data_IF_105788559103
#
_entry.id   IF_105788559103
#
_cell.length_a   1.000
_cell.length_b   1.000
_cell.length_c   1.000
_cell.angle_alpha   90.00
_cell.angle_beta   90.00
_cell.angle_gamma   90.00
#
_symmetry.space_group_name_H-M   'P 1'
#
loop_
_entity.id
_entity.type
_entity.pdbx_description
1 polymer ?
#
# COMPACT_ATOMS: atom_id res chain seq x y z
N UNK A 1 -18.20 8.24 35.71
CA UNK A 1 -17.02 7.31 34.93
C UNK A 1 -16.53 7.92 33.47
N UNK A 2 -15.84 9.43 33.67
CA UNK A 2 -14.70 9.59 32.55
C UNK A 2 -14.80 8.70 31.25
N UNK A 3 -15.81 8.57 30.78
CA UNK A 3 -15.60 7.78 29.26
C UNK A 3 -14.47 8.58 28.41
N UNK A 4 -13.29 8.93 28.25
CA UNK A 4 -12.24 9.47 27.65
C UNK A 4 -12.87 9.39 26.41
N UNK A 5 -13.11 10.30 24.94
CA UNK A 5 -13.17 10.17 23.54
C UNK A 5 -12.07 9.42 23.15
N UNK A 6 -12.38 8.66 22.80
CA UNK A 6 -10.95 8.18 21.68
C UNK A 6 -10.68 9.02 20.14
N UNK A 7 -9.35 8.59 21.00
CA UNK A 7 -8.74 9.43 19.82
C UNK A 7 -8.78 9.54 18.81
N UNK A 8 -8.13 10.55 17.91
CA UNK A 8 -8.42 10.58 15.98
C UNK A 8 -7.87 9.30 15.28
N UNK A 9 -6.43 8.67 16.11
CA UNK A 9 -5.71 7.50 15.53
C UNK A 9 -6.67 6.32 16.54
N UNK A 10 -7.51 5.97 17.24
CA UNK A 10 -8.16 5.38 17.86
C UNK A 10 -9.62 5.19 16.65
N UNK A 11 -10.14 6.24 16.50
CA UNK A 11 -10.94 6.52 15.69
C UNK A 11 -11.15 5.13 13.79
N UNK A 12 -9.67 6.26 13.77
CA UNK A 12 -9.18 5.70 12.27
C UNK A 12 -9.06 3.98 12.47
N UNK A 13 -8.81 3.49 13.86
CA UNK A 13 -8.28 2.35 13.60
C UNK A 13 -9.44 0.83 13.78
N UNK A 14 -9.99 1.80 14.21
CA UNK A 14 -11.74 0.82 14.30
C UNK A 14 -12.36 1.45 13.80
N UNK A 15 -12.42 2.43 12.66
CA UNK A 15 -13.07 2.24 11.02
C UNK A 15 -12.08 1.01 10.10
N UNK A 16 -11.01 0.81 10.08
CA UNK A 16 -10.45 0.47 9.50
C UNK A 16 -10.58 -1.64 9.62
N UNK A 17 -10.98 -1.43 11.33
CA UNK A 17 -11.37 -2.77 11.40
C UNK A 17 -12.22 -3.23 11.63
N UNK A 18 -13.44 -2.34 11.15
CA UNK A 18 -14.92 -2.57 10.93
C UNK A 18 -14.87 -2.51 9.53
N UNK A 19 -14.10 -2.53 8.74
CA UNK A 19 -14.47 -2.14 7.39
C UNK A 19 -14.93 -3.23 6.57
N UNK A 20 -15.94 -3.64 5.58
CA UNK A 20 -16.20 -5.19 5.47
C UNK A 20 -15.27 -5.52 4.47
N UNK A 21 -14.01 -4.93 3.73
CA UNK A 21 -13.29 -5.37 2.43
C UNK A 21 -11.98 -4.56 2.74
N UNK A 22 -11.00 -4.96 2.42
CA UNK A 22 -9.62 -4.54 2.52
C UNK A 22 -9.86 -3.34 1.39
N UNK A 23 -10.43 -3.41 0.25
CA UNK A 23 -10.50 -2.02 -0.47
C UNK A 23 -11.42 -1.19 0.26
N UNK A 24 -12.65 -1.28 1.20
CA UNK A 24 -13.11 -0.40 2.00
C UNK A 24 -11.81 0.05 2.98
N UNK A 25 -11.39 -0.68 3.90
CA UNK A 25 -10.06 -0.46 4.69
C UNK A 25 -8.96 1.30 3.59
N UNK A 26 -8.37 0.52 2.67
CA UNK A 26 -7.79 1.33 2.10
C UNK A 26 -8.81 2.50 1.71
N UNK A 27 -9.84 2.57 1.28
CA UNK A 27 -10.72 4.09 1.59
C UNK A 27 -10.84 5.14 2.17
N UNK A 28 -10.73 4.49 3.56
CA UNK A 28 -10.93 4.77 4.50
C UNK A 28 -10.00 5.43 5.32
N UNK A 29 -8.56 4.72 5.10
CA UNK A 29 -7.21 5.24 5.61
C UNK A 29 -7.05 6.56 4.53
N UNK A 30 -7.17 6.25 3.31
CA UNK A 30 -7.14 7.47 2.07
C UNK A 30 -7.76 8.95 2.57
N UNK A 31 -8.93 8.85 3.02
CA UNK A 31 -9.73 9.91 3.03
C UNK A 31 -9.23 9.86 5.02
N UNK A 32 -8.65 9.59 5.63
CA UNK A 32 -7.94 10.04 6.93
C UNK A 32 -6.77 10.57 6.66
N UNK A 33 -6.19 10.07 5.82
CA UNK A 33 -4.86 10.79 5.91
C UNK A 33 -5.02 12.07 4.41
N UNK A 34 -5.35 11.53 3.41
CA UNK A 34 -5.47 12.95 2.94
C UNK A 34 -4.61 12.40 1.42
N UNK A 35 -4.17 11.21 1.58
CA UNK A 35 -3.52 10.93 0.59
C UNK A 35 -3.98 10.30 -1.05
N UNK A 36 -3.33 10.79 -2.04
CA UNK A 36 -4.44 10.60 -3.19
C UNK A 36 -5.25 9.14 -3.49
N UNK A 37 -3.96 8.29 -3.43
CA UNK A 37 -4.01 6.82 -3.32
C UNK A 37 -3.15 5.66 -2.51
N UNK A 38 -4.05 5.11 -2.41
CA UNK A 38 -3.80 3.23 -1.60
C UNK A 38 -3.26 2.35 -1.78
N UNK A 39 -2.85 1.52 -2.08
CA UNK A 39 -2.34 0.23 -2.54
C UNK A 39 -2.03 -0.68 -1.63
N UNK A 40 -2.39 -1.93 -2.24
CA UNK A 40 -1.81 -2.91 -1.18
C UNK A 40 -2.00 -4.26 -1.83
N UNK A 41 -0.35 -5.10 -1.73
CA UNK A 41 -0.40 -5.92 -2.52
C UNK A 41 0.32 -6.92 -1.20
N UNK A 42 -0.61 -8.45 -2.06
CA UNK A 42 -0.34 -9.70 -1.15
C UNK A 42 0.75 -10.40 -2.38
N UNK A 43 2.24 -10.61 -2.12
CA UNK A 43 2.61 -11.59 -2.88
C UNK A 43 2.93 -13.21 -2.46
N UNK A 44 2.10 -13.57 -3.01
CA UNK A 44 1.73 -15.42 -3.26
C UNK A 44 2.68 -15.97 -3.58
N UNK A 45 3.85 -15.80 -2.84
CA UNK A 45 4.61 -17.36 -3.46
C UNK A 45 4.67 -18.57 -3.20
N UNK A 46 3.58 -19.13 -3.43
CA UNK A 46 3.92 -21.14 -3.99
C UNK A 46 4.83 -21.56 -4.49
N UNK A 47 5.99 -21.85 -4.21
CA UNK A 47 7.28 -22.72 -4.40
C UNK A 47 7.23 -22.74 -6.23
N UNK A 48 8.17 -21.56 -6.90
CA UNK A 48 8.18 -21.82 -8.24
C UNK A 48 6.97 -20.97 -9.09
N UNK A 49 6.31 -20.88 -8.81
CA UNK A 49 4.72 -20.06 -9.46
C UNK A 49 4.69 -18.92 -8.94
N UNK A 50 4.99 -17.96 -9.69
CA UNK A 50 4.08 -16.51 -9.56
C UNK A 50 2.83 -16.37 -9.85
N UNK A 51 1.97 -16.63 -8.64
CA UNK A 51 0.43 -16.89 -8.62
C UNK A 51 -0.05 -15.34 -8.74
N UNK A 52 -1.50 -15.09 -8.98
CA UNK A 52 -1.50 -13.72 -9.18
C UNK A 52 -2.12 -13.03 -8.03
N UNK A 53 -0.75 -11.80 -7.70
CA UNK A 53 -0.81 -11.39 -6.75
C UNK A 53 -2.13 -10.81 -6.27
N UNK A 54 -2.23 -11.08 -4.82
CA UNK A 54 -3.77 -10.35 -4.37
C UNK A 54 -3.21 -9.07 -4.23
N UNK A 55 -3.75 -7.93 -5.00
CA UNK A 55 -3.72 -6.58 -5.15
C UNK A 55 -4.89 -5.67 -5.19
N UNK A 56 -5.31 -4.77 -4.00
CA UNK A 56 -6.73 -3.80 -3.87
C UNK A 56 -6.14 -2.72 -3.60
N UNK A 57 -6.52 -1.74 -4.33
CA UNK A 57 -6.24 -0.52 -4.69
C UNK A 57 -7.34 0.69 -4.79
N UNK A 58 -7.11 2.21 -4.46
CA UNK A 58 -7.76 3.24 -4.79
C UNK A 58 -7.40 3.85 -6.12
N UNK A 59 -6.60 3.11 -6.91
CA UNK A 59 -6.10 4.22 -8.33
C UNK A 59 -7.11 3.68 -9.08
N UNK A 60 -7.25 4.96 -9.53
CA UNK A 60 -8.64 4.83 -10.96
C UNK A 60 -8.24 3.37 -11.89
N UNK A 61 -9.45 2.87 -11.93
CA UNK A 61 -9.94 1.91 -13.46
C UNK A 61 -8.95 2.19 -14.75
N UNK A 62 -9.02 3.10 -15.22
CA UNK A 62 -8.01 3.66 -16.31
C UNK A 62 -6.87 3.14 -15.74
N UNK A 63 -5.86 3.74 -15.12
CA UNK A 63 -4.64 3.53 -14.77
C UNK A 63 -4.17 1.66 -14.37
N UNK A 64 -5.09 1.36 -13.62
CA UNK A 64 -5.20 0.09 -13.09
C UNK A 64 -4.80 -0.98 -14.87
N UNK A 65 -6.19 -0.69 -15.53
CA UNK A 65 -6.34 -1.35 -16.86
C UNK A 65 -4.83 -0.92 -17.67
N UNK A 66 -4.53 -0.16 -17.36
CA UNK A 66 -3.09 0.21 -18.26
C UNK A 66 -1.81 -0.34 -17.75
N UNK A 67 -1.64 -0.60 -16.31
CA UNK A 67 -0.55 -0.81 -15.59
C UNK A 67 -0.80 -2.31 -16.46
N UNK A 68 -1.98 -3.12 -16.42
CA UNK A 68 -2.29 -4.49 -16.54
C UNK A 68 -1.49 -4.66 -18.12
N UNK A 69 -2.11 -4.03 -18.97
CA UNK A 69 -2.14 -4.10 -20.60
C UNK A 69 -0.73 -3.89 -20.66
N UNK A 70 -0.23 -3.16 -20.16
CA UNK A 70 1.27 -2.60 -20.19
C UNK A 70 2.06 -3.85 -19.36
N UNK A 71 1.87 -4.41 -18.40
CA UNK A 71 2.63 -5.62 -17.82
C UNK A 71 3.60 -4.89 -17.23
N UNK A 72 3.14 -3.54 -16.55
CA UNK A 72 4.22 -2.95 -15.61
C UNK A 72 4.55 -3.50 -14.52
N UNK A 73 3.79 -4.41 -13.80
CA UNK A 73 4.57 -5.21 -12.92
C UNK A 73 6.26 -5.91 -12.98
N UNK A 74 6.55 -5.99 -14.34
CA UNK A 74 7.84 -6.35 -14.45
C UNK A 74 8.50 -5.63 -14.06
N UNK A 75 8.42 -4.00 -14.10
CA UNK A 75 8.95 -2.55 -14.58
C UNK A 75 8.79 -1.88 -13.59
N UNK A 76 8.16 -1.56 -12.58
CA UNK A 76 7.90 -1.45 -11.10
C UNK A 76 9.19 -1.12 -10.48
N UNK A 77 9.50 0.03 -10.22
CA UNK A 77 10.72 0.33 -9.62
C UNK A 77 10.45 -0.11 -7.65
N UNK A 78 8.90 0.62 -7.59
CA UNK A 78 8.44 0.71 -6.40
C UNK A 78 7.80 -0.91 -5.67
N UNK A 79 7.20 -1.53 -6.51
CA UNK A 79 7.12 -2.78 -6.17
C UNK A 79 8.45 -4.22 -6.13
N UNK A 80 9.20 -3.56 -6.80
CA UNK A 80 10.64 -4.11 -6.76
C UNK A 80 10.93 -4.21 -5.84
N UNK A 81 11.24 -2.80 -5.23
CA UNK A 81 12.07 -2.45 -3.90
C UNK A 81 11.30 -2.82 -2.70
N UNK A 82 9.98 -2.67 -2.81
CA UNK A 82 9.14 -3.17 -1.76
C UNK A 82 8.77 -4.77 -1.28
N UNK A 83 8.82 -5.28 -2.22
CA UNK A 83 9.28 -6.92 -2.18
C UNK A 83 10.57 -7.26 -1.45
N UNK A 84 11.74 -6.58 -1.33
CA UNK A 84 12.95 -6.85 -0.67
C UNK A 84 13.25 -5.94 0.07
N UNK A 85 12.81 -5.10 0.83
CA UNK A 85 13.33 -4.77 1.24
C UNK A 85 12.54 -5.29 2.74
N UNK A 86 12.74 -4.38 3.90
CA UNK A 86 11.88 -4.89 5.30
C UNK A 86 11.80 -3.38 6.05
N UNK A 87 12.26 -2.28 5.69
CA UNK A 87 11.60 -1.44 6.51
C UNK A 87 10.84 -0.21 5.44
N UNK A 88 9.85 0.55 6.07
CA UNK A 88 9.40 1.43 4.81
C UNK A 88 10.29 2.77 4.26
N UNK A 89 9.96 3.29 2.96
CA UNK A 89 10.71 3.63 2.47
C UNK A 89 10.00 4.65 1.70
N UNK A 90 10.26 6.07 1.63
CA UNK A 90 9.98 7.30 0.80
C UNK A 90 10.55 6.65 -0.99
N UNK A 91 9.79 7.17 -1.75
CA UNK A 91 9.94 6.46 -3.07
C UNK A 91 10.89 7.55 -3.44
N UNK A 92 11.35 8.81 -3.02
CA UNK A 92 12.40 9.23 -3.51
C UNK A 92 13.85 8.41 -3.16
N UNK A 93 13.78 7.41 -2.43
CA UNK A 93 14.89 6.68 -2.18
C UNK A 93 15.42 5.64 -2.87
N UNK A 94 14.34 5.45 -4.12
CA UNK A 94 14.05 4.29 -4.92
C UNK A 94 15.05 4.58 -6.27
N UNK A 95 16.16 3.89 -6.92
CA UNK A 95 16.80 3.69 -7.60
C UNK A 95 16.02 3.81 -9.27
N UNK A 96 15.53 4.57 -9.65
CA UNK A 96 14.77 4.38 -11.27
C UNK A 96 15.77 4.13 -12.38
N UNK A 97 15.74 2.87 -13.03
CA UNK A 97 16.30 1.90 -14.26
C UNK A 97 15.59 3.29 -15.36
N UNK A 98 16.49 3.16 -16.38
CA UNK A 98 16.15 4.14 -17.32
C UNK A 98 14.69 3.28 -18.04
N UNK A 99 15.15 2.24 -18.28
CA UNK A 99 13.51 0.98 -18.58
C UNK A 99 12.47 1.67 -17.91
N UNK A 100 12.25 2.00 -16.79
CA UNK A 100 11.31 2.40 -15.69
C UNK A 100 10.60 3.73 -16.55
N UNK A 101 11.26 4.73 -16.86
CA UNK A 101 10.90 6.26 -16.74
C UNK A 101 9.76 6.26 -17.71
N UNK A 102 9.14 5.48 -18.65
CA UNK A 102 8.17 5.66 -19.45
C UNK A 102 6.62 5.21 -18.80
N UNK A 103 7.27 4.41 -18.11
CA UNK A 103 6.40 3.63 -17.27
C UNK A 103 5.82 5.22 -15.94
N UNK A 104 6.74 5.96 -15.51
CA UNK A 104 6.83 6.48 -14.17
C UNK A 104 5.61 8.15 -15.01
N UNK A 105 5.83 8.48 -16.46
CA UNK A 105 5.20 9.21 -17.05
C UNK A 105 4.38 9.36 -17.48
N UNK A 106 4.11 7.78 -17.80
CA UNK A 106 2.09 7.21 -18.13
C UNK A 106 1.34 7.04 -16.96
N UNK A 107 2.46 6.83 -15.00
CA UNK A 107 1.81 6.85 -14.50
C UNK A 107 1.05 8.36 -14.36
N UNK A 108 2.25 9.51 -14.21
CA UNK A 108 1.98 11.29 -13.53
C UNK A 108 0.59 11.56 -14.98
N UNK A 109 0.51 10.92 -16.10
CA UNK A 109 -0.60 11.15 -16.94
C UNK A 109 -1.90 10.56 -16.54
N UNK A 110 -1.74 9.54 -15.61
CA UNK A 110 -2.83 8.94 -14.84
C UNK A 110 -3.27 9.57 -13.74
N UNK A 111 -2.61 10.63 -13.39
CA UNK A 111 -3.24 10.90 -11.82
C UNK A 111 -2.42 10.86 -10.47
N UNK A 112 -1.40 9.71 -10.85
CA UNK A 112 -0.28 9.30 -9.78
C UNK A 112 0.88 10.10 -9.70
N UNK A 113 0.81 10.83 -8.23
CA UNK A 113 1.69 11.52 -7.76
C UNK A 113 3.13 11.15 -8.33
N UNK A 114 4.01 11.90 -7.67
CA UNK A 114 5.50 11.84 -7.97
C UNK A 114 6.09 11.08 -6.32
N UNK A 115 5.44 11.21 -5.55
CA UNK A 115 5.37 11.26 -4.15
C UNK A 115 4.73 9.66 -3.73
N UNK A 116 5.67 9.10 -3.11
CA UNK A 116 5.24 8.20 -2.09
C UNK A 116 5.72 7.75 -1.07
N UNK A 117 5.15 6.72 -0.17
CA UNK A 117 5.56 5.97 1.04
C UNK A 117 5.20 4.80 1.04
N UNK A 118 6.46 3.57 1.15
CA UNK A 118 5.50 2.42 1.06
C UNK A 118 6.23 1.25 2.20
N UNK A 119 5.05 0.47 2.74
CA UNK A 119 5.17 -0.02 4.18
C UNK A 119 5.70 -1.77 3.77
N UNK A 120 6.92 -2.22 3.77
CA UNK A 120 6.67 -3.61 3.57
C UNK A 120 6.41 -4.19 4.86
N UNK A 121 5.73 -5.23 4.47
CA UNK A 121 5.28 -6.29 5.65
C UNK A 121 5.90 -8.15 5.48
N UNK A 122 6.61 -8.34 6.25
CA UNK A 122 7.08 -9.72 6.69
C UNK A 122 6.68 -10.51 7.72
N UNK A 123 5.69 -11.57 7.09
CA UNK A 123 4.41 -12.31 7.76
C UNK A 123 4.66 -13.97 7.07
N UNK A 124 5.71 -14.37 8.58
CA UNK A 124 6.37 -15.97 7.94
C UNK A 124 6.93 -15.93 6.77
N UNK A 125 6.50 -16.55 5.60
CA UNK A 125 7.04 -16.50 4.39
C UNK A 125 6.27 -15.52 3.32
N UNK A 126 5.38 -14.77 3.76
CA UNK A 126 4.66 -13.63 2.78
C UNK A 126 5.42 -12.34 3.28
N UNK A 127 5.14 -11.99 1.99
CA UNK A 127 5.68 -10.64 1.39
C UNK A 127 4.72 -10.00 1.26
N UNK A 128 4.33 -8.57 1.59
CA UNK A 128 3.38 -7.71 1.36
C UNK A 128 3.84 -5.89 1.21
N UNK A 129 2.92 -5.34 0.66
CA UNK A 129 3.25 -3.86 1.07
C UNK A 129 1.78 -3.11 0.74
N UNK A 130 2.38 -1.96 1.77
CA UNK A 130 1.34 -1.14 1.47
C UNK A 130 1.86 0.24 0.72
N UNK A 131 1.69 0.80 -0.16
CA UNK A 131 1.88 1.91 -0.66
C UNK A 131 1.06 3.19 -0.56
N UNK A 132 1.67 3.98 -0.54
CA UNK A 132 0.59 5.27 -0.58
C UNK A 132 1.05 6.61 -1.54
N UNK A 133 0.47 7.08 -1.91
CA UNK A 133 0.91 7.97 -3.09
C UNK A 133 0.21 9.53 -3.00
N UNK A 134 0.92 10.36 -3.35
CA UNK A 134 0.79 11.98 -3.09
C UNK A 134 0.76 12.37 -4.00
N UNK A 135 0.49 13.51 -4.40
CA UNK A 135 0.57 14.97 -4.95
C UNK A 135 1.47 16.24 -4.41
N UNK A 136 1.76 15.74 -3.12
CA UNK A 136 1.99 17.10 -2.22
C UNK A 136 3.50 17.21 -2.39
N UNK A 137 4.13 18.30 -2.29
CA UNK A 137 5.17 18.87 -2.65
C UNK A 137 6.37 17.81 -1.82
N UNK A 138 7.40 17.79 -2.36
CA UNK A 138 8.85 17.20 -1.74
C UNK A 138 9.16 17.08 0.01
N UNK A 139 8.94 18.53 -0.06
CA UNK A 139 9.03 19.01 1.62
C UNK A 139 7.43 18.84 2.47
N UNK A 140 6.40 19.15 1.93
CA UNK A 140 5.12 18.93 2.66
C UNK A 140 4.88 17.25 2.58
N UNK A 141 5.73 16.66 1.85
CA UNK A 141 5.80 15.33 1.79
C UNK A 141 6.23 14.66 2.84
N UNK A 142 7.38 15.01 3.24
CA UNK A 142 8.39 14.98 4.45
C UNK A 142 7.84 15.02 5.33
N UNK A 143 7.19 16.20 5.46
CA UNK A 143 6.21 16.61 6.91
C UNK A 143 5.23 15.63 7.16
N UNK A 144 4.32 15.55 6.21
CA UNK A 144 3.51 14.42 6.15
C UNK A 144 3.82 13.00 6.64
N UNK A 145 4.53 12.52 6.06
CA UNK A 145 5.48 10.87 6.07
C UNK A 145 5.84 10.90 7.77
N UNK A 146 6.62 12.09 8.29
CA UNK A 146 7.47 12.21 9.59
C UNK A 146 6.23 12.63 10.99
N UNK A 147 5.33 12.73 10.78
CA UNK A 147 3.78 12.99 11.48
C UNK A 147 3.29 11.50 11.39
N UNK A 148 2.99 10.80 10.15
CA UNK A 148 2.22 9.72 10.79
C UNK A 148 2.76 8.18 10.32
N UNK A 149 4.04 8.04 9.92
CA UNK A 149 4.29 7.02 9.85
C UNK A 149 4.30 5.84 10.55
N UNK A 150 4.50 5.82 11.65
CA UNK A 150 4.45 5.18 13.00
C UNK A 150 2.65 4.96 13.57
N UNK A 151 1.71 5.85 12.90
CA UNK A 151 0.21 5.39 12.47
C UNK A 151 -0.09 4.67 11.15
N UNK A 152 0.85 4.81 10.35
CA UNK A 152 0.73 4.21 9.31
C UNK A 152 1.38 2.66 9.01
N UNK A 153 2.20 2.21 10.03
CA UNK A 153 2.64 1.07 10.29
C UNK A 153 2.02 0.46 10.94
N UNK A 154 1.47 0.41 11.98
CA UNK A 154 -0.16 0.13 12.45
C UNK A 154 -0.85 -0.31 11.94
N UNK A 155 -1.04 0.52 11.32
CA UNK A 155 -2.64 0.29 10.63
C UNK A 155 -2.26 -0.47 9.10
N UNK A 156 -0.94 -0.25 8.59
CA UNK A 156 -0.70 -1.74 7.17
C UNK A 156 -0.55 -2.69 7.85
N UNK A 157 0.01 -3.25 8.90
CA UNK A 157 -0.59 -4.51 9.82
C UNK A 157 -1.95 -5.02 9.90
N UNK A 158 -2.35 -4.05 10.27
CA UNK A 158 -3.72 -4.03 10.25
C UNK A 158 -4.73 -4.67 8.90
N UNK A 159 -4.51 -3.78 7.78
CA UNK A 159 -5.23 -4.37 6.77
C UNK A 159 -4.49 -5.45 6.58
N UNK A 160 -3.19 -5.97 6.47
CA UNK A 160 -2.56 -6.89 6.06
C UNK A 160 -3.05 -8.27 6.80
N UNK A 161 -3.63 -8.33 7.94
CA UNK A 161 -4.62 -9.19 8.50
C UNK A 161 -5.71 -9.44 7.84
N UNK A 162 -6.51 -7.78 8.12
CA UNK A 162 -7.39 -8.33 7.15
C UNK A 162 -7.45 -8.85 5.68
N UNK A 163 -6.72 -8.63 4.91
CA UNK A 163 -6.51 -9.43 4.02
C UNK A 163 -5.61 -11.01 3.99
N UNK A 164 -5.60 -11.46 5.03
CA UNK A 164 -5.21 -12.55 5.59
C UNK A 164 -6.47 -13.18 5.44
N UNK A 165 -7.45 -12.78 5.95
CA UNK A 165 -8.54 -13.69 6.63
C UNK A 165 -9.20 -13.15 5.35
N UNK A 166 -9.50 -12.19 4.73
CA UNK A 166 -10.62 -11.86 3.22
C UNK A 166 -9.78 -13.46 2.49
N UNK A 167 -8.58 -13.49 2.38
CA UNK A 167 -8.32 -14.99 1.49
C UNK A 167 -8.34 -16.17 2.05
N UNK A 168 -8.33 -16.05 3.08
CA UNK A 168 -8.20 -17.60 3.67
C UNK A 168 -9.25 -17.76 4.53
N UNK A 169 -10.03 -16.48 5.31
CA UNK A 169 -10.67 -17.06 6.35
C UNK A 169 -9.92 -16.75 7.31
N UNK A 170 -10.62 -18.05 8.57
CA UNK A 170 -10.00 -18.91 9.36
C UNK A 170 -9.00 -19.59 9.53
N UNK A 171 -8.68 -20.39 8.24
CA UNK A 171 -7.39 -21.62 8.12
C UNK A 171 -6.57 -20.54 7.32
N UNK A 172 -5.81 -20.10 7.95
CA UNK A 172 -4.33 -19.83 7.25
C UNK A 172 -3.81 -20.56 6.91
N UNK A 173 -3.28 -21.14 5.46
CA UNK A 173 -2.66 -22.36 5.07
C UNK A 173 -1.01 -22.45 5.82
N UNK A 174 -0.45 -21.37 6.07
CA UNK A 174 0.61 -20.81 6.40
C UNK A 174 0.99 -21.21 8.25
N UNK A 175 1.36 -22.04 8.73
CA UNK A 175 1.23 -22.15 10.11
C UNK A 175 2.54 -20.90 11.08
#
# INVERSE_FOLDING_TARGET
MNSKRPSRFERITLEVQDAESVQDALQIFQLAYGVDFSTYHLALTIVDIVDTPYVRTTYRDAWVSRYLLRDYVKIDPVLREGLVRQLPFDWREVEIPSAAHEFLLDAQDHGVGANGYSIPIVDKSRRALLSLNSRQAGDEWSETVAHYREEWLELAFLIHHKAIFELYGQHDPIP
#
